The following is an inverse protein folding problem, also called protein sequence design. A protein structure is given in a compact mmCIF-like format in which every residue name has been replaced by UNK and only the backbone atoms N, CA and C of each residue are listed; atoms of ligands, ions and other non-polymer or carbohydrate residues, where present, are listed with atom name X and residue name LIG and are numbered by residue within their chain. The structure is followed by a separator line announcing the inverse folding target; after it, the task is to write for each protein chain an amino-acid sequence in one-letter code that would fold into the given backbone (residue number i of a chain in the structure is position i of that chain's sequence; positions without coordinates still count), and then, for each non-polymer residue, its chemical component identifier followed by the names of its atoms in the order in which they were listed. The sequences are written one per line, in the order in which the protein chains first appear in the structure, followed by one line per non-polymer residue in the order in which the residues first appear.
data_IF_794463221241
#
_entry.id   IF_794463221241
#
_cell.length_a   1.000
_cell.length_b   1.000
_cell.length_c   1.000
_cell.angle_alpha   90.00
_cell.angle_beta   90.00
_cell.angle_gamma   90.00
#
_symmetry.space_group_name_H-M   'P 1'
#
loop_
_entity.id
_entity.type
_entity.pdbx_description
1 polymer ?
#
# COMPACT_ATOMS: atom_id res chain seq x y z
N UNK A 1 38.81 -48.07 -1.89
CA UNK A 1 38.27 -46.23 -1.30
C UNK A 1 38.17 -45.55 -2.52
N UNK A 2 37.98 -46.14 -4.06
CA UNK A 2 37.75 -45.32 -4.88
C UNK A 2 36.10 -45.28 -5.35
N UNK A 3 35.02 -46.25 -4.79
CA UNK A 3 33.66 -46.51 -5.07
C UNK A 3 32.81 -45.46 -4.27
N UNK A 4 32.72 -45.13 -3.10
CA UNK A 4 32.53 -44.22 -2.22
C UNK A 4 32.02 -43.03 -2.70
N UNK A 5 33.15 -42.55 -3.53
CA UNK A 5 33.12 -40.89 -4.00
C UNK A 5 32.66 -41.01 -5.34
N UNK A 6 31.94 -41.83 -5.73
CA UNK A 6 31.25 -42.29 -7.29
C UNK A 6 29.17 -41.87 -6.88
N UNK A 7 29.11 -42.86 -5.94
CA UNK A 7 27.99 -42.62 -5.56
C UNK A 7 27.66 -41.20 -5.17
N UNK A 8 28.67 -40.89 -4.46
CA UNK A 8 28.32 -39.37 -3.74
C UNK A 8 27.93 -38.13 -4.38
N UNK A 9 28.56 -38.51 -5.80
CA UNK A 9 28.90 -37.22 -6.80
C UNK A 9 27.12 -37.74 -7.83
N UNK A 10 26.57 -38.78 -7.74
CA UNK A 10 25.57 -39.35 -8.34
C UNK A 10 24.52 -39.17 -7.45
N UNK A 11 24.25 -38.85 -6.22
CA UNK A 11 23.55 -38.44 -5.19
C UNK A 11 23.84 -36.79 -5.42
N UNK A 12 24.77 -36.42 -5.51
CA UNK A 12 24.29 -34.58 -5.43
C UNK A 12 23.78 -33.96 -6.73
N UNK A 13 24.23 -34.58 -8.03
CA UNK A 13 23.94 -34.38 -9.31
C UNK A 13 21.70 -34.30 -9.42
N UNK A 14 21.47 -35.59 -8.56
CA UNK A 14 20.02 -36.04 -8.47
C UNK A 14 19.55 -34.77 -7.50
N UNK A 15 19.64 -34.78 -6.62
CA UNK A 15 19.76 -33.21 -5.74
C UNK A 15 19.79 -32.32 -6.56
N UNK A 16 20.57 -32.25 -7.90
CA UNK A 16 20.73 -31.01 -8.68
C UNK A 16 19.65 -30.65 -9.16
N UNK A 17 19.84 -31.79 -10.04
CA UNK A 17 18.23 -31.76 -10.79
C UNK A 17 16.71 -31.48 -10.51
N UNK A 18 16.85 -31.52 -9.37
CA UNK A 18 15.35 -31.47 -8.34
C UNK A 18 15.23 -30.21 -7.94
N UNK A 19 16.25 -29.62 -7.67
CA UNK A 19 15.91 -27.77 -7.29
C UNK A 19 15.84 -26.77 -8.21
N UNK A 20 16.65 -27.63 -9.94
CA UNK A 20 16.42 -26.82 -10.83
C UNK A 20 15.34 -26.86 -11.90
N UNK A 21 14.30 -28.06 -11.59
CA UNK A 21 13.24 -28.59 -12.32
C UNK A 21 12.39 -27.77 -11.74
N UNK A 22 12.25 -27.73 -10.16
CA UNK A 22 11.09 -27.54 -9.13
C UNK A 22 10.29 -25.61 -9.35
N UNK A 23 11.96 -24.73 -9.82
CA UNK A 23 11.67 -22.91 -10.41
C UNK A 23 11.20 -22.88 -11.65
N UNK A 24 11.12 -23.77 -12.37
CA UNK A 24 10.58 -23.61 -13.81
C UNK A 24 9.13 -24.03 -14.09
N UNK A 25 7.81 -24.21 -13.05
CA UNK A 25 6.90 -24.35 -13.14
C UNK A 25 5.58 -23.13 -12.17
N UNK A 26 6.12 -22.21 -13.12
CA UNK A 26 4.94 -21.29 -12.83
C UNK A 26 4.24 -21.07 -13.69
N UNK A 27 2.89 -21.54 -14.42
CA UNK A 27 2.60 -20.50 -15.53
C UNK A 27 0.82 -20.46 -14.58
N UNK A 28 0.42 -21.68 -13.87
CA UNK A 28 -1.24 -21.16 -13.04
C UNK A 28 -0.75 -20.72 -11.81
N UNK A 29 0.51 -20.54 -11.07
CA UNK A 29 0.55 -19.90 -9.60
C UNK A 29 0.67 -18.76 -9.68
N UNK A 30 1.32 -18.06 -10.59
CA UNK A 30 1.55 -16.72 -10.29
C UNK A 30 0.48 -16.20 -10.91
N UNK A 31 -0.37 -15.92 -11.96
CA UNK A 31 -1.84 -15.65 -12.25
C UNK A 31 -3.21 -16.13 -10.99
N UNK A 32 -2.61 -16.64 -10.45
CA UNK A 32 -3.73 -16.72 -8.97
C UNK A 32 -3.23 -16.16 -8.30
N UNK A 33 -2.18 -15.86 -7.47
CA UNK A 33 -1.69 -14.82 -6.74
C UNK A 33 -1.84 -13.45 -7.24
N UNK A 34 -1.46 -13.28 -8.22
CA UNK A 34 -1.73 -11.94 -9.17
C UNK A 34 -2.80 -11.70 -9.02
N UNK A 35 -3.81 -12.35 -9.03
CA UNK A 35 -6.15 -11.89 -9.29
C UNK A 35 -5.99 -11.90 -7.54
N UNK A 36 -5.20 -12.82 -6.66
CA UNK A 36 -5.19 -12.75 -5.16
C UNK A 36 -5.07 -11.20 -5.07
N UNK A 37 -3.49 -10.65 -5.29
CA UNK A 37 -3.21 -9.56 -4.82
C UNK A 37 -4.11 -8.12 -5.39
N UNK A 38 -4.69 -8.47 -6.12
CA UNK A 38 -5.77 -7.38 -7.16
C UNK A 38 -7.09 -7.31 -6.29
N UNK A 39 -7.75 -8.15 -6.23
CA UNK A 39 -8.75 -8.68 -5.26
C UNK A 39 -8.46 -8.08 -3.61
N UNK A 40 -7.89 -8.28 -3.23
CA UNK A 40 -7.53 -8.04 -1.72
C UNK A 40 -6.81 -6.39 -1.54
N UNK A 41 -6.57 -5.69 -2.78
CA UNK A 41 -5.95 -4.14 -2.99
C UNK A 41 -7.47 -3.61 -3.02
N UNK A 42 -8.10 -4.38 -3.88
CA UNK A 42 -10.01 -3.73 -4.36
C UNK A 42 -10.75 -3.63 -3.05
N UNK A 43 -10.98 -4.56 -2.17
CA UNK A 43 -11.48 -4.75 -1.02
C UNK A 43 -10.52 -3.99 0.04
N UNK A 44 -9.26 -3.72 -0.05
CA UNK A 44 -8.84 -2.85 1.23
C UNK A 44 -9.00 -1.76 0.91
N UNK A 45 -9.14 -1.01 -0.16
CA UNK A 45 -9.92 0.65 -0.50
C UNK A 45 -11.12 0.64 -0.54
N UNK A 46 -11.82 -0.34 -0.63
CA UNK A 46 -13.37 -0.30 -0.95
C UNK A 46 -13.85 -0.45 0.58
N UNK A 47 -13.22 -0.89 1.98
CA UNK A 47 -13.50 -0.40 3.31
C UNK A 47 -12.94 0.60 3.48
N UNK A 48 -11.69 1.23 3.34
CA UNK A 48 -11.28 2.66 3.50
C UNK A 48 -12.04 3.27 2.86
N UNK A 49 -12.78 3.55 1.66
CA UNK A 49 -13.49 4.21 1.10
C UNK A 49 -15.10 4.07 1.85
N UNK A 50 -15.46 3.14 2.00
CA UNK A 50 -17.14 3.22 2.86
C UNK A 50 -16.54 3.78 4.11
N UNK A 51 -15.70 3.82 4.90
CA UNK A 51 -14.81 4.69 6.54
C UNK A 51 -14.98 5.95 5.53
N UNK A 52 -14.31 6.51 5.14
CA UNK A 52 -14.57 8.07 4.41
C UNK A 52 -15.86 8.87 3.88
N UNK A 53 -16.60 8.19 3.14
CA UNK A 53 -17.98 8.20 2.74
C UNK A 53 -18.89 8.28 3.61
N UNK A 54 -18.55 7.35 4.94
CA UNK A 54 -19.40 7.63 6.13
C UNK A 54 -19.02 9.24 7.10
N UNK A 55 -17.84 9.39 7.34
CA UNK A 55 -17.18 10.57 7.92
C UNK A 55 -17.18 11.31 7.18
N UNK A 56 -17.23 11.66 5.89
CA UNK A 56 -17.05 12.77 5.55
C UNK A 56 -17.48 12.75 4.03
N UNK A 57 -18.71 12.67 4.24
CA UNK A 57 -19.61 12.81 3.84
C UNK A 57 -19.94 14.25 2.94
N UNK A 58 -20.38 14.07 1.07
CA UNK A 58 -20.36 15.70 0.71
C UNK A 58 -18.91 16.19 0.53
N UNK A 59 -18.01 16.22 1.57
CA UNK A 59 -16.31 16.58 1.03
C UNK A 59 -15.97 15.80 -0.20
N UNK A 60 -14.75 17.10 -0.41
CA UNK A 60 -14.24 17.19 -1.61
C UNK A 60 -12.97 16.02 -1.18
N UNK A 61 -12.61 14.85 -2.23
CA UNK A 61 -11.77 14.30 -2.07
C UNK A 61 -10.78 14.10 -3.45
N UNK A 62 -9.75 13.71 -2.88
CA UNK A 62 -8.21 14.08 -3.87
C UNK A 62 -7.85 12.74 -3.94
N UNK A 63 -7.83 11.72 -4.90
CA UNK A 63 -7.01 10.63 -4.70
C UNK A 63 -5.51 10.59 -5.09
N UNK A 64 -4.76 10.25 -4.14
CA UNK A 64 -3.38 10.28 -4.81
C UNK A 64 -2.83 9.43 -5.18
N UNK A 65 -2.58 8.46 -6.91
CA UNK A 65 -2.31 7.74 -7.13
C UNK A 65 -0.88 7.04 -7.48
N UNK A 66 -0.43 6.45 -8.30
CA UNK A 66 0.65 5.41 -8.70
C UNK A 66 1.27 6.21 -9.69
N UNK A 67 2.29 7.24 -10.17
CA UNK A 67 2.22 8.00 -11.44
C UNK A 67 3.39 7.60 -12.56
N UNK A 68 3.29 6.52 -11.93
CA UNK A 68 4.07 5.02 -12.92
C UNK A 68 2.70 4.83 -14.48
N UNK A 69 1.83 4.71 -13.57
CA UNK A 69 0.31 4.73 -14.15
C UNK A 69 0.07 5.50 -15.74
N UNK A 70 0.53 6.86 -15.90
CA UNK A 70 0.77 8.20 -16.75
C UNK A 70 1.83 7.55 -17.89
N UNK A 71 2.45 6.43 -18.01
CA UNK A 71 3.49 5.92 -18.72
C UNK A 71 2.89 5.30 -19.52
N UNK A 72 3.19 5.69 -20.74
CA UNK A 72 2.72 5.04 -22.52
C UNK A 72 3.19 3.34 -22.15
N UNK A 73 4.58 3.07 -21.59
CA UNK A 73 5.26 1.80 -21.87
C UNK A 73 5.12 1.34 -20.42
N UNK A 74 4.64 1.67 -19.95
CA UNK A 74 4.13 0.84 -18.29
C UNK A 74 3.29 -0.57 -18.47
N UNK A 75 4.02 -1.74 -17.83
CA UNK A 75 3.51 -2.80 -17.63
C UNK A 75 1.99 -2.79 -17.50
N UNK A 76 1.24 -3.99 -18.07
CA UNK A 76 -0.59 -3.92 -17.43
C UNK A 76 -0.70 -4.00 -16.07
N UNK A 77 0.64 -5.03 -15.58
CA UNK A 77 0.48 -5.34 -14.00
C UNK A 77 0.10 -4.14 -13.39
N UNK A 78 1.02 -2.86 -13.06
CA UNK A 78 1.15 -1.49 -12.73
C UNK A 78 -0.99 -0.86 -12.92
N UNK A 79 -0.77 -1.13 -14.17
CA UNK A 79 -2.10 -0.37 -14.87
C UNK A 79 -3.64 -1.29 -13.96
N UNK A 80 -2.88 -2.52 -13.82
CA UNK A 80 -4.07 -3.32 -13.21
C UNK A 80 -4.04 -3.48 -11.98
N UNK A 81 -3.42 -3.03 -11.14
CA UNK A 81 -3.26 -2.94 -9.72
C UNK A 81 -3.70 -1.74 -9.11
N UNK A 82 -3.63 -0.35 -9.84
CA UNK A 82 -3.97 0.53 -9.49
C UNK A 82 -5.74 0.60 -9.71
N UNK A 83 -5.95 0.15 -11.31
CA UNK A 83 -7.33 0.19 -11.33
C UNK A 83 -8.17 -0.60 -10.67
N UNK A 84 -7.60 -1.87 -10.14
CA UNK A 84 -8.19 -2.60 -8.67
C UNK A 84 -8.26 -1.58 -7.67
N UNK A 85 -7.56 -0.59 -7.30
CA UNK A 85 -7.58 -0.25 -6.30
C UNK A 85 -8.83 1.72 -6.38
N UNK A 86 -8.87 1.47 -7.67
CA UNK A 86 -9.55 2.92 -7.68
C UNK A 86 -10.84 1.76 -8.29
N UNK A 87 -11.38 0.96 -8.76
CA UNK A 87 -12.62 0.30 -8.47
C UNK A 87 -12.99 0.15 -6.99
N UNK A 88 -12.28 -0.43 -5.84
CA UNK A 88 -12.39 -0.63 -4.40
C UNK A 88 -13.13 1.02 -3.88
N UNK A 89 -12.28 2.31 -4.46
CA UNK A 89 -12.98 3.06 -3.98
C UNK A 89 -14.54 3.77 -4.76
N UNK A 90 -14.29 3.45 -5.98
CA UNK A 90 -15.85 3.43 -6.48
C UNK A 90 -16.99 2.89 -5.88
N UNK A 91 -16.52 1.59 -5.33
CA UNK A 91 -17.35 0.84 -4.97
C UNK A 91 -17.64 1.29 -3.47
N UNK A 92 -16.53 1.48 -2.95
CA UNK A 92 -17.01 2.05 -1.13
C UNK A 92 -17.91 3.58 -1.03
N UNK A 93 -17.69 4.00 -2.16
CA UNK A 93 -17.79 5.50 -1.82
C UNK A 93 -19.40 5.76 -2.31
N UNK A 94 -19.64 4.82 -3.28
CA UNK A 94 -21.19 4.65 -3.42
C UNK A 94 -21.88 6.28 -3.49
N UNK A 95 -20.85 7.16 -4.11
CA UNK A 95 -21.20 8.61 -4.75
C UNK A 95 -21.83 9.32 -3.81
N UNK A 96 -21.45 9.16 -2.56
CA UNK A 96 -21.40 9.92 -1.26
C UNK A 96 -20.59 11.06 -0.88
N UNK A 97 -19.76 11.03 -1.95
CA UNK A 97 -17.91 12.33 -1.86
C UNK A 97 -17.87 12.55 -3.45
N UNK A 98 -17.35 13.97 -3.18
CA UNK A 98 -17.34 14.55 -4.16
C UNK A 98 -15.77 14.54 -4.71
N UNK A 99 -15.26 13.67 -5.50
CA UNK A 99 -14.23 13.56 -6.29
C UNK A 99 -13.47 14.71 -6.88
N UNK A 100 -12.68 15.15 -6.62
CA UNK A 100 -12.00 16.63 -7.30
C UNK A 100 -11.40 15.88 -8.68
N UNK A 101 -10.47 14.79 -8.25
CA UNK A 101 -9.96 13.86 -9.11
C UNK A 101 -8.73 13.24 -8.55
N UNK A 102 -7.80 12.45 -9.78
CA UNK A 102 -6.97 12.04 -9.30
C UNK A 102 -5.42 12.42 -9.71
N UNK A 103 -4.75 12.31 -8.84
CA UNK A 103 -3.77 13.47 -8.68
C UNK A 103 -2.02 12.26 -8.73
N UNK A 104 -0.96 12.59 -9.19
CA UNK A 104 0.17 12.04 -9.39
C UNK A 104 1.13 12.92 -9.00
N UNK A 105 1.87 12.66 -7.68
CA UNK A 105 2.76 13.24 -7.34
C UNK A 105 4.08 13.25 -8.32
N UNK A 106 5.06 14.17 -8.48
CA UNK A 106 5.99 14.45 -9.85
C UNK A 106 7.11 13.22 -9.13
N UNK A 107 7.87 12.67 -10.08
CA UNK A 107 8.51 11.41 -8.92
C UNK A 107 10.19 11.97 -9.52
N UNK A 108 10.88 11.78 -8.54
CA UNK A 108 12.34 11.88 -8.63
C UNK A 108 13.04 11.68 -10.13
N UNK A 109 13.83 11.87 -11.29
CA UNK A 109 13.85 11.85 -12.50
C UNK A 109 15.00 10.80 -12.11
N UNK A 110 15.83 10.25 -11.41
CA UNK A 110 16.82 9.68 -10.80
C UNK A 110 15.99 8.23 -10.54
N UNK A 111 15.49 8.53 -9.38
CA UNK A 111 14.66 7.22 -8.81
C UNK A 111 13.50 6.58 -9.47
N UNK A 112 13.01 7.07 -10.37
CA UNK A 112 11.80 6.74 -11.65
C UNK A 112 13.09 5.94 -12.38
N UNK A 113 14.05 6.20 -12.85
CA UNK A 113 14.73 5.47 -13.46
C UNK A 113 15.54 4.38 -13.46
N UNK A 114 15.81 4.49 -12.06
CA UNK A 114 16.59 3.29 -11.42
C UNK A 114 16.10 3.02 -9.87
N UNK A 115 15.07 2.79 -9.03
CA UNK A 115 14.85 2.41 -7.99
C UNK A 115 15.81 2.28 -6.98
N UNK A 116 16.63 1.23 -7.60
CA UNK A 116 17.63 0.71 -6.49
C UNK A 116 18.90 1.61 -5.94
N UNK A 117 18.33 2.93 -6.70
CA UNK A 117 19.60 3.77 -5.90
C UNK A 117 18.76 4.63 -4.97
N UNK A 118 17.31 4.52 -4.58
CA UNK A 118 17.21 4.88 -3.71
C UNK A 118 17.58 4.57 -2.39
N UNK A 119 17.74 4.28 -1.20
CA UNK A 119 18.06 3.90 0.07
C UNK A 119 16.59 3.78 0.83
N UNK A 120 16.07 2.77 -0.06
CA UNK A 120 14.62 2.38 0.54
C UNK A 120 14.56 1.24 1.74
N UNK A 121 14.01 1.53 2.38
CA UNK A 121 14.19 0.26 3.64
C UNK A 121 13.05 -0.93 3.25
N UNK A 122 13.61 -2.29 2.87
CA UNK A 122 13.05 -3.08 2.29
C UNK A 122 11.65 -3.83 3.40
N UNK A 123 11.93 -2.91 4.41
CA UNK A 123 10.47 -3.68 4.97
C UNK A 123 8.96 -2.12 4.59
N UNK A 124 9.38 -1.41 3.57
CA UNK A 124 8.39 -0.27 3.70
C UNK A 124 7.59 -1.21 2.28
N UNK A 125 6.05 -0.97 3.05
CA UNK A 125 4.81 -1.60 1.97
C UNK A 125 4.64 -0.68 0.99
N UNK A 126 4.96 0.87 0.69
CA UNK A 126 4.42 1.70 -0.09
C UNK A 126 6.27 2.67 -0.61
N UNK A 127 6.88 1.77 -1.48
CA UNK A 127 8.38 2.39 -1.87
C UNK A 127 8.11 3.45 -2.95
N UNK A 128 6.95 3.24 -3.42
CA UNK A 128 6.96 4.63 -4.40
C UNK A 128 6.40 5.80 -3.77
N UNK A 129 6.21 5.85 -2.84
CA UNK A 129 6.06 7.41 -1.97
C UNK A 129 7.27 7.98 -1.48
N UNK A 130 8.56 7.01 -1.24
CA UNK A 130 9.82 7.34 -1.47
C UNK A 130 10.65 8.16 -2.37
N UNK A 131 9.98 7.65 -3.62
CA UNK A 131 10.21 8.31 -5.12
C UNK A 131 9.77 9.44 -5.71
N UNK A 132 9.01 10.14 -4.86
CA UNK A 132 8.86 11.56 -4.73
C UNK A 132 9.65 13.00 -4.81
N UNK A 133 9.45 13.84 -5.66
CA UNK A 133 10.79 15.06 -5.57
C UNK A 133 9.75 15.46 -3.97
N UNK A 134 10.96 16.72 -3.68
CA UNK A 134 10.70 17.57 -2.77
C UNK A 134 9.53 18.41 -3.54
N UNK A 135 8.57 18.59 -2.46
CA UNK A 135 7.53 20.06 -3.04
C UNK A 135 6.25 18.99 -3.89
N UNK A 136 6.88 17.56 -4.23
CA UNK A 136 5.61 17.02 -5.29
C UNK A 136 4.42 17.54 -4.82
N UNK A 137 4.25 17.04 -3.31
CA UNK A 137 2.56 16.52 -2.79
C UNK A 137 2.29 18.31 -2.55
N UNK A 138 2.82 19.56 -2.44
CA UNK A 138 2.19 20.44 -2.19
C UNK A 138 2.16 20.87 -3.59
N UNK A 139 2.69 20.92 -4.27
CA UNK A 139 2.21 21.11 -5.65
C UNK A 139 1.39 20.72 -6.09
N UNK A 140 1.14 18.97 -6.14
CA UNK A 140 -0.08 18.66 -6.25
C UNK A 140 -1.57 19.28 -5.76
N UNK A 141 -1.36 19.49 -4.14
CA UNK A 141 -2.54 19.65 -3.87
C UNK A 141 -2.71 21.26 -3.94
N UNK A 142 -2.00 22.18 -4.33
CA UNK A 142 -1.68 23.35 -5.03
C UNK A 142 -2.92 23.57 -6.02
N UNK A 143 -2.79 22.43 -6.93
CA UNK A 143 -3.90 22.08 -8.07
C UNK A 143 -5.25 22.11 -7.72
N UNK A 144 -5.93 21.47 -6.35
CA UNK A 144 -7.16 21.05 -6.06
C UNK A 144 -7.17 21.83 -4.45
N UNK A 145 -7.31 23.20 -4.90
CA UNK A 145 -7.12 23.91 -3.29
C UNK A 145 -8.62 23.55 -2.56
N UNK A 146 -9.26 23.31 -2.73
CA UNK A 146 -10.57 22.51 -1.94
C UNK A 146 -10.83 21.02 -1.42
N UNK A 147 -9.74 20.90 -1.27
CA UNK A 147 -9.18 19.25 -0.95
C UNK A 147 -9.60 19.00 -0.08
N UNK A 148 -10.10 18.75 0.94
CA UNK A 148 -10.52 18.48 2.29
C UNK A 148 -10.10 17.06 2.95
N UNK A 149 -9.76 15.86 2.10
CA UNK A 149 -9.21 13.86 2.16
C UNK A 149 -8.67 13.86 1.31
N UNK A 150 -7.53 13.61 1.51
CA UNK A 150 -6.76 12.87 0.88
C UNK A 150 -6.92 11.62 0.76
N UNK A 151 -7.30 10.78 -0.26
CA UNK A 151 -6.83 9.16 -0.56
C UNK A 151 -5.55 8.84 -1.42
N UNK A 152 -4.37 8.54 -0.27
CA UNK A 152 -3.37 8.11 -0.67
C UNK A 152 -3.61 6.57 -1.15
N UNK A 153 -3.46 6.08 -2.37
CA UNK A 153 -3.27 4.87 -2.70
C UNK A 153 -1.06 4.59 -2.64
N UNK A 154 -0.64 4.95 -2.46
CA UNK A 154 1.10 4.80 -2.61
C UNK A 154 1.59 5.57 -1.41
N UNK A 155 0.88 5.56 -0.02
CA UNK A 155 1.64 5.64 1.36
C UNK A 155 1.55 7.36 1.59
N UNK A 156 2.56 7.71 2.28
CA UNK A 156 3.22 9.04 2.58
C UNK A 156 4.75 9.55 1.94
N UNK A 157 5.22 10.09 1.58
CA UNK A 157 6.49 10.53 1.08
C UNK A 157 7.15 10.80 2.10
N UNK A 158 8.44 10.10 2.08
CA UNK A 158 9.57 10.81 2.65
C UNK A 158 9.98 11.62 3.46
N UNK A 159 9.62 12.94 3.08
CA UNK A 159 9.88 13.87 3.26
C UNK A 159 8.64 14.71 4.03
N UNK A 160 7.67 13.90 4.74
CA UNK A 160 6.71 14.31 5.53
C UNK A 160 6.49 15.71 6.30
N UNK A 161 7.59 15.91 6.56
CA UNK A 161 8.03 16.23 7.86
C UNK A 161 7.84 17.87 7.41
N UNK A 162 8.79 17.70 5.95
CA UNK A 162 9.02 19.61 5.28
C UNK A 162 7.54 19.42 4.40
N UNK A 163 6.43 18.87 4.11
CA UNK A 163 5.40 19.08 3.75
C UNK A 163 4.41 20.16 4.58
N UNK A 164 4.41 21.44 4.05
CA UNK A 164 3.41 22.24 4.51
C UNK A 164 1.81 22.19 4.54
N UNK A 165 1.68 20.91 3.24
CA UNK A 165 0.16 20.88 3.30
C UNK A 165 -0.21 19.73 4.57
N UNK A 166 1.10 19.21 5.17
CA UNK A 166 0.68 18.24 6.41
C UNK A 166 0.98 19.11 7.75
N UNK A 167 1.03 20.46 8.13
CA UNK A 167 1.26 21.33 9.31
C UNK A 167 -0.50 21.97 9.21
N UNK A 168 -0.96 21.89 8.10
CA UNK A 168 -2.68 22.39 8.05
C UNK A 168 -3.40 21.50 8.66
N UNK A 169 -4.69 22.30 9.20
CA UNK A 169 -5.57 21.58 9.57
C UNK A 169 -6.06 20.56 8.26
N UNK A 170 -6.53 20.97 7.13
CA UNK A 170 -6.78 20.17 6.19
C UNK A 170 -5.56 20.12 4.81
N UNK A 171 -5.72 19.26 3.97
CA UNK A 171 -6.47 18.04 4.48
C UNK A 171 -6.20 16.99 5.33
N UNK A 172 -7.09 16.36 5.43
CA UNK A 172 -6.99 15.06 6.35
C UNK A 172 -6.40 14.00 5.27
N UNK A 173 -6.02 12.78 6.00
CA UNK A 173 -5.25 11.64 5.23
C UNK A 173 -5.64 10.37 5.66
N UNK A 174 -6.07 9.79 4.06
CA UNK A 174 -6.25 8.42 4.41
C UNK A 174 -5.43 7.31 3.50
N UNK A 175 -5.29 6.31 4.14
CA UNK A 175 -4.41 6.11 3.73
C UNK A 175 -4.11 4.23 3.48
N UNK A 176 -4.16 3.83 2.40
CA UNK A 176 -3.75 2.61 1.93
C UNK A 176 -2.05 2.13 2.83
N UNK A 177 -1.80 1.34 3.61
CA UNK A 177 -0.65 0.39 3.85
C UNK A 177 0.44 1.28 3.82
N UNK A 178 0.17 2.95 4.85
CA UNK A 178 1.29 3.28 4.57
C UNK A 178 2.41 2.80 5.43
N UNK A 179 3.76 3.69 4.96
CA UNK A 179 4.84 3.50 6.10
C UNK A 179 4.19 4.55 7.25
N UNK A 180 4.18 4.15 8.49
CA UNK A 180 3.68 4.99 9.05
C UNK A 180 5.42 5.73 10.01
N UNK A 181 6.01 5.10 10.27
CA UNK A 181 7.44 5.42 10.47
C UNK A 181 7.62 7.00 9.78
N UNK A 182 7.16 7.24 8.64
CA UNK A 182 7.30 8.68 8.14
C UNK A 182 6.65 9.72 9.04
N UNK A 183 5.88 9.32 10.08
CA UNK A 183 4.77 10.55 10.38
C UNK A 183 5.92 10.55 12.14
N UNK A 184 6.41 9.49 12.32
CA UNK A 184 7.57 10.05 13.84
C UNK A 184 6.66 8.39 14.71
N UNK A 185 7.27 8.55 16.18
CA UNK A 185 6.85 7.48 16.69
C UNK A 185 5.13 7.09 16.79
N UNK A 186 5.32 6.48 17.73
CA UNK A 186 3.56 5.81 17.88
C UNK A 186 3.08 7.15 19.00
N UNK A 187 3.44 8.23 19.24
CA UNK A 187 2.66 9.15 20.10
C UNK A 187 2.51 10.28 19.15
N UNK A 188 3.15 10.51 18.00
CA UNK A 188 3.09 11.38 16.82
C UNK A 188 1.98 10.70 16.42
N UNK A 189 2.28 9.46 15.33
CA UNK A 189 0.69 8.59 15.06
C UNK A 189 -0.22 8.72 15.50
N UNK A 190 -0.42 8.26 17.12
CA UNK A 190 -1.89 8.73 17.85
C UNK A 190 -2.25 10.02 17.85
N UNK A 191 -1.22 11.07 17.85
CA UNK A 191 -1.34 12.83 17.93
C UNK A 191 -2.49 12.98 16.71
N UNK A 192 -1.73 12.64 15.50
CA UNK A 192 -2.04 12.85 14.13
C UNK A 192 -3.63 12.11 13.89
N UNK A 193 -3.89 11.06 14.60
CA UNK A 193 -4.99 10.49 14.69
C UNK A 193 -6.31 11.55 15.13
N UNK A 194 -5.52 11.73 16.44
CA UNK A 194 -6.68 12.57 17.51
C UNK A 194 -6.45 13.99 17.12
N UNK A 195 -5.69 15.24 16.66
CA UNK A 195 -5.81 16.10 15.77
C UNK A 195 -6.29 15.91 14.28
N UNK A 196 -7.18 14.72 14.08
CA UNK A 196 -8.31 14.36 13.06
C UNK A 196 -7.09 14.93 11.49
N UNK A 197 -5.72 14.98 11.79
CA UNK A 197 -4.69 14.51 10.37
C UNK A 197 -4.81 13.50 10.00
N UNK A 198 -4.73 12.40 10.47
CA UNK A 198 -4.84 11.01 9.49
C UNK A 198 -6.60 10.70 10.48
N UNK A 199 -7.15 10.32 8.81
CA UNK A 199 -8.69 10.05 9.48
C UNK A 199 -9.00 8.60 9.15
N UNK A 200 -7.88 7.55 8.26
CA UNK A 200 -8.04 6.85 8.26
C UNK A 200 -6.61 5.50 8.18
N UNK A 201 -6.12 5.11 8.34
CA UNK A 201 -5.34 4.04 7.44
C UNK A 201 -5.88 2.62 7.70
N UNK A 202 -5.61 1.91 6.47
CA UNK A 202 -5.77 0.36 6.40
C UNK A 202 -3.98 -0.20 6.28
N UNK A 203 -3.85 -1.11 7.86
CA UNK A 203 -2.20 -2.13 7.62
C UNK A 203 -3.17 -3.18 7.12
N UNK A 204 -1.87 -4.04 6.74
CA UNK A 204 -1.71 -5.29 6.85
C UNK A 204 -1.55 -6.35 7.98
N UNK A 205 -2.62 -7.09 8.65
CA UNK A 205 -2.16 -7.78 9.79
C UNK A 205 -1.19 -8.75 9.41
N UNK A 206 -0.31 -8.93 11.09
CA UNK A 206 0.61 -9.31 10.70
C UNK A 206 0.50 -11.33 10.71
N UNK A 207 -1.05 -11.54 11.11
CA UNK A 207 -1.56 -12.99 11.33
C UNK A 207 -2.12 -13.07 9.70
N UNK A 208 -1.94 -12.03 8.50
CA UNK A 208 -2.90 -12.23 7.78
C UNK A 208 -2.22 -13.45 6.96
N UNK A 209 -3.39 -14.09 6.17
CA UNK A 209 -2.75 -15.79 5.26
C UNK A 209 -2.15 -15.33 4.04
N UNK A 210 -1.48 -16.38 3.82
CA UNK A 210 -0.35 -16.16 2.45
C UNK A 210 -1.39 -15.44 1.25
N UNK A 211 -1.17 -15.36 0.32
CA UNK A 211 -1.50 -14.80 -0.67
C UNK A 211 -1.79 -16.02 -1.78
N UNK A 212 -1.62 -17.16 -1.44
CA UNK A 212 -1.76 -18.63 -1.88
C UNK A 212 -3.47 -19.03 -1.24
N UNK A 213 -3.89 -18.24 -0.40
CA UNK A 213 -5.13 -18.57 0.45
C UNK A 213 -6.44 -18.44 -0.28
N UNK A 214 -7.26 -18.70 -0.57
CA UNK A 214 -8.63 -18.72 -1.33
C UNK A 214 -8.87 -17.78 -0.46
N UNK A 215 -9.81 -16.82 -1.78
CA UNK A 215 -10.02 -15.27 -1.09
C UNK A 215 -11.65 -16.03 -0.56
N UNK A 216 -12.22 -15.12 0.40
CA UNK A 216 -13.59 -15.35 0.74
C UNK A 216 -14.68 -15.06 -0.10
N UNK A 217 -15.96 -15.38 -0.05
CA UNK A 217 -16.84 -14.52 -0.55
C UNK A 217 -17.55 -13.01 0.03
N UNK A 218 -17.77 -12.66 0.98
CA UNK A 218 -17.71 -12.01 1.85
C UNK A 218 -16.61 -10.93 1.60
N UNK A 219 -16.86 -9.57 1.31
CA UNK A 219 -15.63 -9.08 1.04
C UNK A 219 -14.92 -8.48 2.47
N UNK A 220 -16.11 -8.25 3.09
CA UNK A 220 -15.84 -7.78 4.90
C UNK A 220 -14.91 -9.18 5.69
N UNK A 221 -15.22 -10.31 5.21
CA UNK A 221 -14.70 -11.54 5.75
C UNK A 221 -13.68 -11.29 5.69
N UNK A 222 -13.11 -11.56 3.94
CA UNK A 222 -11.46 -11.18 4.06
C UNK A 222 -11.13 -10.13 4.12
N UNK A 223 -11.89 -8.70 4.27
CA UNK A 223 -10.87 -7.69 4.82
C UNK A 223 -10.18 -8.08 6.23
N UNK A 224 -11.32 -8.32 6.92
CA UNK A 224 -11.21 -8.38 8.53
C UNK A 224 -9.93 -9.70 8.56
N UNK A 225 -9.64 -11.13 7.50
CA UNK A 225 -8.41 -11.35 8.22
C UNK A 225 -7.52 -10.86 7.40
N UNK A 226 -7.52 -10.23 6.68
CA UNK A 226 -6.04 -9.74 5.95
C UNK A 226 -5.68 -8.36 6.45
N UNK A 227 -6.37 -7.87 6.91
CA UNK A 227 -6.51 -6.34 7.08
C UNK A 227 -6.88 -5.74 8.17
N UNK A 228 -6.51 -4.13 8.78
CA UNK A 228 -7.03 -3.70 9.91
C UNK A 228 -7.55 -2.22 9.61
N UNK A 229 -8.42 -1.80 10.12
CA UNK A 229 -8.99 -0.50 9.53
C UNK A 229 -8.58 0.37 11.05
N UNK A 230 -7.69 0.89 10.48
CA UNK A 230 -7.14 2.17 11.71
C UNK A 230 -7.39 3.54 12.18
N UNK A 231 -8.65 3.95 12.80
CA UNK A 231 -9.07 5.51 12.75
C UNK A 231 -9.12 5.57 14.46
N UNK A 232 -9.54 7.38 14.62
CA UNK A 232 -9.45 7.65 16.21
C UNK A 232 -10.15 6.88 16.94
N UNK A 233 -10.88 6.30 16.53
CA UNK A 233 -11.28 5.62 17.44
C UNK A 233 -10.72 4.10 18.42
N UNK A 234 -9.59 3.33 17.72
CA UNK A 234 -9.19 2.60 18.11
C UNK A 234 -7.48 2.24 17.61
N UNK A 235 -7.09 3.55 17.38
CA UNK A 235 -5.54 3.99 17.17
C UNK A 235 -4.77 3.40 18.18
N UNK A 236 -5.12 3.65 19.95
CA UNK A 236 -4.37 3.98 20.95
C UNK A 236 -4.63 2.56 21.21
N UNK A 237 -5.28 1.59 20.98
CA UNK A 237 -5.27 0.09 20.91
C UNK A 237 -4.25 -0.10 19.87
N UNK A 238 -4.45 -0.45 18.32
CA UNK A 238 -3.83 -1.15 17.68
C UNK A 238 -2.48 -0.93 17.54
N UNK A 239 -2.14 0.83 17.62
CA UNK A 239 -0.59 1.47 17.47
C UNK A 239 0.01 0.42 18.39
N UNK A 240 -0.35 0.03 19.92
CA UNK A 240 0.59 -0.63 20.67
C UNK A 240 0.34 -2.49 20.45
N UNK A 241 -0.62 -2.86 19.89
CA UNK A 241 -0.29 -4.46 19.58
C UNK A 241 0.33 -4.67 18.14
N UNK A 242 0.20 -3.32 17.35
CA UNK A 242 1.47 -3.45 16.23
C UNK A 242 2.81 -3.55 16.29
N UNK A 243 3.45 -2.59 17.64
CA UNK A 243 4.41 -2.62 18.40
C UNK A 243 5.02 -3.74 18.90
N UNK A 244 4.22 -4.50 19.71
CA UNK A 244 4.51 -5.80 20.90
C UNK A 244 4.81 -6.88 19.59
N UNK A 245 4.61 -7.22 18.13
CA UNK A 245 4.30 -7.94 17.14
C UNK A 245 5.53 -7.78 16.35
N UNK A 246 6.05 -6.59 15.85
CA UNK A 246 7.50 -6.02 15.44
C UNK A 246 8.60 -6.15 16.15
N UNK A 247 8.36 -6.31 17.31
CA UNK A 247 9.62 -7.08 18.57
C UNK A 247 9.74 -8.36 18.79
N UNK A 248 8.69 -9.41 18.54
CA UNK A 248 8.92 -10.33 18.66
C UNK A 248 9.38 -11.25 17.47
#
# INVERSE_FOLDING_TARGET
MKSAAKILFALLLLAGAVFSTLRYLPLASDRSMKRTALVRREIALRVLAEFVAREFTGQKVLVVSNPFTQRKTQSSEVAEFEEAGLRGLKKGWANRIQLQGIGFPELDPALAKNPSHGRIDPQTTTPLSFMTTDGAWDNLLRRYPDTEVVVSLIGLPATLHRLEIWRQSKPRFALLLPDLRMIGDAADVKEAFRSGKLAAVVLEKPSAPPESTPIHRDYHAEFNQCFVLITASNADTLIEESRRIARR
#
